data_IF_127204772057
#
_entry.id   IF_127204772057
#
_cell.length_a   1.000
_cell.length_b   1.000
_cell.length_c   1.000
_cell.angle_alpha   90.00
_cell.angle_beta   90.00
_cell.angle_gamma   90.00
#
_symmetry.space_group_name_H-M   'P 1'
#
loop_
_entity.id
_entity.type
_entity.pdbx_description
1 polymer ?
#
# COMPACT_ATOMS: atom_id res chain seq x y z
N UNK A 1 8.03 -20.25 -18.64
CA UNK A 1 7.55 -19.93 -17.69
C UNK A 1 7.93 -18.20 -17.42
N UNK A 2 7.64 -17.64 -17.31
CA UNK A 2 7.73 -16.12 -16.38
C UNK A 2 8.40 -16.49 -14.94
N UNK A 3 9.37 -16.06 -15.15
CA UNK A 3 9.99 -16.34 -13.48
C UNK A 3 9.50 -15.30 -12.49
N UNK A 4 8.92 -15.74 -11.02
CA UNK A 4 8.38 -14.73 -10.03
C UNK A 4 10.19 -13.46 -10.02
N UNK A 5 9.37 -12.60 -9.75
CA UNK A 5 10.43 -11.78 -9.13
C UNK A 5 10.46 -11.62 -7.97
N UNK A 6 12.04 -11.88 -6.93
CA UNK A 6 11.87 -12.15 -5.91
C UNK A 6 12.92 -10.91 -4.96
N UNK A 7 12.12 -10.56 -4.34
CA UNK A 7 13.34 -9.73 -3.77
C UNK A 7 13.41 -10.76 -1.97
N UNK A 8 14.68 -10.44 -2.02
CA UNK A 8 15.60 -10.73 -0.51
C UNK A 8 15.55 -9.81 0.31
N UNK A 9 15.22 -9.29 1.30
CA UNK A 9 15.87 -8.28 3.00
C UNK A 9 16.44 -9.50 4.03
N UNK A 10 17.35 -8.83 4.63
CA UNK A 10 18.36 -9.22 5.63
C UNK A 10 18.50 -7.87 6.35
N UNK A 11 17.54 -7.76 7.66
CA UNK A 11 17.87 -6.88 8.65
C UNK A 11 19.26 -7.77 9.60
N UNK A 12 20.51 -6.80 9.70
CA UNK A 12 21.86 -7.24 10.53
C UNK A 12 21.62 -6.73 12.11
N UNK A 13 22.62 -5.14 11.73
CA UNK A 13 23.02 -4.20 12.81
C UNK A 13 22.37 -3.43 13.25
N UNK A 14 22.04 -2.79 14.10
CA UNK A 14 21.77 -1.82 14.59
C UNK A 14 23.17 -1.02 15.17
N UNK A 15 22.90 0.50 14.45
CA UNK A 15 23.74 1.49 15.12
C UNK A 15 23.16 2.70 15.51
N UNK A 16 24.08 3.23 16.69
CA UNK A 16 23.17 4.64 17.05
C UNK A 16 23.93 5.43 16.43
N UNK A 17 22.82 6.22 16.10
CA UNK A 17 23.12 8.05 15.27
C UNK A 17 22.54 8.76 16.39
N UNK A 18 23.03 10.01 15.69
CA UNK A 18 22.74 11.13 17.09
C UNK A 18 21.08 11.88 16.44
N UNK A 19 20.41 11.62 15.45
CA UNK A 19 19.34 11.72 14.87
C UNK A 19 18.43 10.64 15.09
N UNK A 20 18.73 8.79 15.29
CA UNK A 20 18.04 8.03 15.37
C UNK A 20 18.61 6.22 15.60
N UNK A 21 17.69 5.44 14.83
CA UNK A 21 18.85 4.38 15.30
C UNK A 21 18.62 3.66 13.60
N UNK A 22 20.47 3.49 13.45
CA UNK A 22 20.79 2.73 12.04
C UNK A 22 20.44 1.68 11.70
N UNK A 23 19.51 0.77 11.07
CA UNK A 23 19.95 -0.71 10.97
C UNK A 23 20.35 -0.84 9.67
N UNK A 24 20.92 -1.57 9.34
CA UNK A 24 21.41 -2.20 8.07
C UNK A 24 20.63 -3.20 7.65
N UNK A 25 20.27 -3.10 6.22
CA UNK A 25 19.41 -4.31 5.75
C UNK A 25 20.19 -4.43 4.28
N UNK A 26 20.57 -5.35 4.27
CA UNK A 26 21.13 -6.46 2.82
C UNK A 26 20.09 -6.75 1.95
N UNK A 27 19.94 -6.57 0.66
CA UNK A 27 18.94 -6.89 -0.30
C UNK A 27 19.28 -7.84 -1.43
N UNK A 28 18.66 -8.63 -2.02
CA UNK A 28 19.55 -8.82 -3.53
C UNK A 28 17.83 -9.06 -4.51
N UNK A 29 17.82 -9.17 -5.61
CA UNK A 29 16.98 -9.65 -6.67
C UNK A 29 17.21 -11.00 -7.09
N UNK A 30 18.35 -11.54 -6.62
CA UNK A 30 18.93 -12.91 -6.90
C UNK A 30 20.20 -13.00 -7.28
N UNK A 31 20.86 -13.76 -8.61
CA UNK A 31 22.11 -13.61 -8.51
C UNK A 31 23.20 -12.67 -8.59
N UNK A 32 22.69 -11.76 -9.59
CA UNK A 32 23.58 -10.47 -10.12
C UNK A 32 23.51 -9.38 -9.52
N UNK A 33 22.19 -9.35 -8.19
CA UNK A 33 22.42 -7.45 -7.32
C UNK A 33 21.79 -8.44 -6.26
N UNK A 34 23.09 -8.02 -5.08
CA UNK A 34 23.72 -8.13 -3.96
C UNK A 34 23.77 -6.66 -3.50
N UNK A 35 23.23 -5.94 -2.50
CA UNK A 35 23.75 -4.71 -1.76
C UNK A 35 23.27 -4.46 -0.47
N UNK A 36 23.63 -3.26 0.29
CA UNK A 36 23.26 -2.98 0.98
C UNK A 36 22.59 -1.75 1.23
N UNK A 37 21.43 -1.33 2.25
CA UNK A 37 21.19 0.26 2.24
C UNK A 37 20.96 0.28 3.56
N UNK A 38 20.82 1.22 4.44
CA UNK A 38 20.82 1.56 5.74
C UNK A 38 19.47 2.10 5.94
N UNK A 39 18.83 2.21 7.04
CA UNK A 39 17.31 2.05 7.47
C UNK A 39 17.60 2.97 8.56
N UNK A 40 17.08 4.50 8.76
CA UNK A 40 17.38 5.45 9.43
C UNK A 40 15.49 5.39 10.23
N UNK A 41 15.25 4.54 11.86
CA UNK A 41 14.38 5.02 12.25
C UNK A 41 14.65 5.38 13.43
N UNK A 42 13.19 5.81 14.22
CA UNK A 42 13.21 6.65 15.11
C UNK A 42 13.67 5.73 16.33
N UNK A 43 14.04 6.77 17.35
CA UNK A 43 14.68 6.05 18.81
C UNK A 43 13.89 4.77 19.50
N UNK A 44 12.17 5.47 19.45
CA UNK A 44 11.43 4.86 19.64
C UNK A 44 10.36 3.70 18.80
N UNK A 45 11.24 3.38 18.06
CA UNK A 45 10.73 2.35 16.80
C UNK A 45 11.22 1.22 17.73
N UNK A 46 9.93 0.29 17.78
CA UNK A 46 9.89 -1.12 18.55
C UNK A 46 10.47 -1.88 16.94
N UNK A 47 10.41 -3.27 17.37
CA UNK A 47 11.27 -4.35 16.67
C UNK A 47 12.07 -3.51 15.24
N UNK A 48 12.83 -2.88 15.61
CA UNK A 48 13.74 -2.53 14.59
C UNK A 48 14.12 -3.12 13.14
N UNK A 49 14.55 -4.36 13.25
CA UNK A 49 14.81 -4.96 12.35
C UNK A 49 13.80 -5.52 11.78
N UNK A 50 12.88 -6.00 11.52
CA UNK A 50 11.86 -5.87 10.96
C UNK A 50 11.17 -4.77 10.69
N UNK A 51 10.74 -3.72 11.01
CA UNK A 51 10.58 -2.20 10.67
C UNK A 51 11.49 -2.43 9.56
N UNK A 52 13.01 -1.90 9.68
CA UNK A 52 14.00 -1.87 8.74
C UNK A 52 14.14 -2.44 7.14
N UNK A 53 13.45 -3.58 7.90
CA UNK A 53 13.21 -4.94 6.62
C UNK A 53 11.77 -4.15 5.86
N UNK A 54 10.74 -3.74 6.53
CA UNK A 54 9.66 -2.79 5.96
C UNK A 54 10.01 -1.89 4.69
N UNK A 55 10.88 -1.19 5.66
CA UNK A 55 11.05 0.42 5.04
C UNK A 55 11.87 -0.24 3.65
N UNK A 56 12.95 -0.70 3.65
CA UNK A 56 13.62 -1.26 2.94
C UNK A 56 12.85 -2.22 1.30
N UNK A 57 11.60 -2.71 1.99
CA UNK A 57 11.17 -3.37 0.71
C UNK A 57 10.26 -2.17 0.21
N UNK A 58 9.58 -0.93 1.12
CA UNK A 58 8.69 -0.30 0.71
C UNK A 58 9.50 0.58 -0.16
N UNK A 59 10.63 1.12 -0.16
CA UNK A 59 11.64 1.84 -1.20
C UNK A 59 12.17 1.53 -2.23
N UNK A 60 12.39 -0.15 -2.30
CA UNK A 60 13.00 -0.80 -3.35
C UNK A 60 12.22 -0.77 -4.45
N UNK A 61 11.02 -1.39 -3.73
CA UNK A 61 9.72 -2.12 -4.47
C UNK A 61 8.83 -0.30 -5.28
N UNK A 62 8.67 0.25 -4.12
CA UNK A 62 8.15 1.73 -4.22
C UNK A 62 8.61 2.50 -5.24
N UNK A 63 9.84 3.19 -4.49
CA UNK A 63 10.78 4.43 -5.24
C UNK A 63 11.73 3.97 -6.12
N UNK A 64 12.45 3.24 -5.45
CA UNK A 64 14.03 2.80 -6.58
C UNK A 64 13.14 1.67 -7.90
N UNK A 65 11.82 1.07 -7.72
CA UNK A 65 11.15 0.14 -8.59
C UNK A 65 12.21 -0.83 -9.05
N UNK A 66 13.01 -1.68 -8.36
CA UNK A 66 13.67 -2.41 -8.57
C UNK A 66 13.61 -3.54 -9.75
N UNK A 67 12.60 -3.80 -9.82
CA UNK A 67 11.92 -4.88 -10.78
C UNK A 67 10.82 -3.80 -12.35
N UNK A 68 10.12 -2.89 -11.28
CA UNK A 68 9.32 -1.93 -12.57
C UNK A 68 8.37 -0.95 -11.82
N UNK A 69 7.96 -0.40 -12.11
CA UNK A 69 6.71 0.82 -11.74
C UNK A 69 5.81 0.34 -11.59
N UNK A 70 5.22 -0.45 -12.07
CA UNK A 70 3.88 -1.32 -11.77
C UNK A 70 3.10 -2.63 -11.24
N UNK A 71 4.66 -2.29 -9.91
CA UNK A 71 4.71 -3.54 -9.70
C UNK A 71 3.20 -4.19 -8.29
N UNK A 72 2.80 -5.24 -8.42
CA UNK A 72 1.29 -5.78 -7.53
C UNK A 72 2.24 -6.34 -6.92
N UNK A 73 1.61 -6.88 -6.06
CA UNK A 73 1.64 -8.81 -5.43
C UNK A 73 2.11 -9.72 -5.98
N UNK A 74 1.11 -10.04 -7.27
CA UNK A 74 1.37 -10.96 -7.99
C UNK A 74 2.34 -11.29 -8.96
N UNK A 75 2.81 -12.34 -9.02
CA UNK A 75 4.28 -13.01 -8.91
C UNK A 75 5.09 -12.39 -8.29
N UNK A 76 5.31 -11.66 -7.19
CA UNK A 76 6.12 -10.71 -5.97
C UNK A 76 6.43 -12.09 -5.34
N UNK A 77 7.22 -12.35 -5.02
CA UNK A 77 7.87 -13.41 -3.34
C UNK A 77 8.96 -12.01 -2.77
N UNK A 78 8.67 -11.94 -1.55
CA UNK A 78 9.65 -11.37 -0.45
C UNK A 78 9.82 -12.11 0.51
N UNK A 79 11.60 -12.01 0.37
CA UNK A 79 12.60 -12.78 1.59
C UNK A 79 12.49 -12.68 2.29
N UNK A 80 11.89 -12.43 3.90
CA UNK A 80 12.63 -11.50 4.66
C UNK A 80 13.12 -12.10 5.77
N UNK A 81 13.98 -11.82 6.76
CA UNK A 81 14.65 -12.49 8.13
C UNK A 81 14.00 -12.47 8.81
N UNK A 82 13.10 -11.30 8.68
CA UNK A 82 12.08 -11.34 10.62
C UNK A 82 10.53 -11.79 10.05
N UNK A 83 10.44 -12.99 10.79
CA UNK A 83 8.93 -12.88 10.55
C UNK A 83 7.57 -12.45 10.83
N UNK A 84 8.08 -11.11 11.73
CA UNK A 84 6.70 -10.05 12.16
C UNK A 84 6.62 -9.65 10.61
N UNK A 85 7.48 -9.35 9.59
CA UNK A 85 6.83 -8.78 8.38
C UNK A 85 5.68 -9.69 7.73
N UNK A 86 5.83 -11.28 7.54
CA UNK A 86 5.06 -12.07 6.83
C UNK A 86 3.89 -12.02 7.54
N UNK A 87 4.05 -11.77 9.22
CA UNK A 87 2.70 -11.46 10.18
C UNK A 87 2.23 -10.02 9.83
N UNK A 88 2.72 -8.94 9.21
CA UNK A 88 2.22 -7.99 8.70
C UNK A 88 1.42 -8.00 7.43
N UNK A 89 2.10 -8.77 6.48
CA UNK A 89 1.35 -8.76 5.25
C UNK A 89 0.34 -9.84 5.67
N UNK A 90 -0.11 -10.74 6.39
CA UNK A 90 -0.86 -11.60 6.42
C UNK A 90 -1.71 -10.37 7.41
N UNK A 91 -1.95 -9.16 8.06
CA UNK A 91 -2.68 -8.72 9.12
C UNK A 91 -2.68 -9.09 10.26
N UNK A 92 -1.94 -9.77 10.96
CA UNK A 92 -2.00 -10.53 12.05
C UNK A 92 -0.67 -10.30 12.90
N UNK A 93 0.09 -9.19 12.87
CA UNK A 93 0.62 -8.20 13.59
C UNK A 93 -0.08 -7.56 14.42
N UNK A 94 0.43 -7.33 15.77
CA UNK A 94 0.03 -6.37 16.74
C UNK A 94 0.70 -5.41 17.24
N UNK A 95 1.64 -5.19 16.42
CA UNK A 95 2.98 -4.35 16.31
C UNK A 95 2.13 -2.97 15.35
N UNK A 96 1.62 -2.12 16.34
CA UNK A 96 1.60 -0.69 15.15
C UNK A 96 2.25 -0.14 14.62
N UNK A 97 3.77 0.34 14.69
CA UNK A 97 4.32 1.12 14.05
C UNK A 97 4.63 0.28 12.93
N UNK A 98 4.51 -1.48 12.65
CA UNK A 98 5.25 -2.01 11.42
C UNK A 98 3.71 -1.91 10.58
N UNK A 99 2.81 -1.81 10.54
CA UNK A 99 1.85 -1.15 9.88
C UNK A 99 1.70 0.35 9.02
N UNK A 100 2.09 1.07 10.09
CA UNK A 100 2.93 2.84 9.39
C UNK A 100 3.99 2.57 8.55
N UNK A 101 5.05 1.84 8.89
CA UNK A 101 6.21 1.67 7.88
C UNK A 101 5.29 0.93 6.43
N UNK A 102 4.80 0.15 6.76
CA UNK A 102 4.88 -1.10 5.61
C UNK A 102 3.01 -0.90 5.06
N UNK A 103 2.73 -0.13 4.88
CA UNK A 103 1.22 0.01 4.29
C UNK A 103 1.10 -0.56 3.33
N UNK A 104 2.24 -0.53 1.96
CA UNK A 104 1.97 -1.15 0.52
C UNK A 104 1.97 -2.72 0.89
N UNK A 105 2.43 -3.66 1.97
CA UNK A 105 2.77 -4.89 1.94
C UNK A 105 1.30 -5.37 1.94
N UNK A 106 0.36 -4.96 2.70
CA UNK A 106 -0.98 -6.02 2.46
C UNK A 106 -2.05 -4.31 1.79
N UNK A 107 -1.70 -3.37 1.08
CA UNK A 107 -2.46 -3.00 0.09
C UNK A 107 -1.94 -3.41 -1.40
N UNK A 108 -0.65 -2.69 -1.77
CA UNK A 108 -0.93 -2.63 -3.13
C UNK A 108 0.20 -3.64 -3.28
N UNK A 109 0.80 -4.58 -2.73
CA UNK A 109 1.29 -5.73 -2.75
C UNK A 109 0.83 -7.07 -2.08
N UNK A 110 -0.37 -6.69 -1.60
CA UNK A 110 -1.41 -7.91 -1.61
C UNK A 110 -1.03 -9.01 -2.26
N UNK A 111 -1.14 -10.05 -1.87
CA UNK A 111 -0.91 -11.48 -2.41
C UNK A 111 0.60 -11.77 -2.89
N UNK A 112 1.60 -11.07 -2.99
CA UNK A 112 2.81 -11.06 -2.75
C UNK A 112 2.52 -12.28 -1.76
N UNK A 113 3.85 -13.43 -1.99
CA UNK A 113 4.14 -14.76 -1.68
C UNK A 113 5.16 -14.22 -0.22
N UNK A 114 5.02 -14.13 1.09
CA UNK A 114 6.29 -13.74 1.85
C UNK A 114 6.61 -15.09 2.77
N UNK A 115 7.89 -15.14 2.80
CA UNK A 115 9.00 -16.63 3.30
C UNK A 115 9.31 -15.53 4.24
N UNK A 116 10.28 -16.57 4.92
CA UNK A 116 10.88 -16.42 5.81
C UNK A 116 12.42 -16.76 5.74
N UNK A 117 13.68 -16.55 5.42
CA UNK A 117 14.90 -16.97 5.48
C UNK A 117 15.79 -16.57 6.28
N UNK A 118 16.74 -16.99 7.28
CA UNK A 118 17.95 -16.66 7.82
C UNK A 118 18.98 -17.20 7.25
N UNK A 119 18.88 -17.64 5.79
CA UNK A 119 20.33 -17.53 5.00
C UNK A 119 21.09 -16.11 4.92
N UNK A 120 22.27 -16.44 4.95
CA UNK A 120 23.37 -15.39 4.82
C UNK A 120 24.03 -15.57 3.72
N UNK A 121 24.25 -16.87 3.09
CA UNK A 121 25.10 -16.85 2.16
C UNK A 121 25.32 -16.27 1.07
N UNK A 122 24.42 -15.38 0.41
CA UNK A 122 24.49 -14.49 -0.36
C UNK A 122 25.05 -12.98 0.19
N UNK A 123 25.01 -13.14 1.35
CA UNK A 123 25.89 -10.98 1.48
C UNK A 123 26.78 -10.86 0.35
N UNK A 124 26.81 -10.17 0.40
CA UNK A 124 27.88 -8.94 -0.77
C UNK A 124 29.14 -9.24 0.71
N UNK A 125 30.38 -9.37 -0.04
CA UNK A 125 31.73 -8.56 0.86
C UNK A 125 31.28 -7.34 0.77
N UNK A 126 32.64 -6.61 1.90
CA UNK A 126 32.70 -5.33 2.03
C UNK A 126 32.94 -4.45 0.81
N UNK A 127 34.18 -4.61 -0.34
CA UNK A 127 34.65 -4.32 -1.33
C UNK A 127 33.11 -4.44 -2.30
N UNK A 128 32.00 -5.44 -2.17
CA UNK A 128 31.13 -5.20 -3.10
C UNK A 128 29.84 -4.40 -2.79
N UNK A 129 29.96 -3.98 -1.85
CA UNK A 129 29.19 -3.12 -1.47
C UNK A 129 29.10 -1.52 -1.76
N UNK A 130 29.99 -1.00 -2.32
CA UNK A 130 29.84 0.02 -2.79
C UNK A 130 29.46 1.12 -1.78
N UNK A 131 28.91 1.76 -2.44
CA UNK A 131 28.36 3.20 -1.66
C UNK A 131 26.92 3.32 -1.27
N UNK A 132 26.18 2.79 0.39
CA UNK A 132 25.47 2.40 0.40
C UNK A 132 24.55 3.52 1.48
N UNK A 133 23.48 3.26 0.68
CA UNK A 133 22.34 4.84 0.55
C UNK A 133 21.97 4.51 1.55
N UNK A 134 21.19 5.29 2.46
CA UNK A 134 20.26 5.99 3.99
C UNK A 134 19.26 6.03 3.88
N UNK A 135 18.14 5.70 3.97
CA UNK A 135 16.78 5.62 3.86
C UNK A 135 16.54 6.36 5.35
N UNK A 136 15.36 7.36 4.70
CA UNK A 136 14.70 7.44 6.35
C UNK A 136 13.57 6.94 6.05
N UNK A 137 13.45 5.89 7.38
CA UNK A 137 12.07 5.47 7.74
C UNK A 137 11.02 6.63 7.91
N UNK A 138 11.47 7.72 8.39
CA UNK A 138 10.32 8.11 9.34
C UNK A 138 9.51 9.40 8.23
N UNK A 139 10.64 9.50 6.96
CA UNK A 139 9.84 10.03 6.05
C UNK A 139 8.63 9.22 5.10
N UNK A 140 9.20 7.55 5.09
CA UNK A 140 7.85 6.94 4.72
C UNK A 140 7.30 6.14 5.71
N UNK A 141 6.92 6.83 6.90
CA UNK A 141 5.78 6.39 7.69
C UNK A 141 4.52 7.14 7.12
N UNK A 142 3.86 6.04 7.18
CA UNK A 142 1.86 5.98 6.99
C UNK A 142 1.62 5.47 5.86
N UNK A 143 0.44 5.79 5.21
CA UNK A 143 0.12 5.21 3.87
C UNK A 143 1.15 5.88 2.42
N UNK A 144 0.91 4.80 1.57
CA UNK A 144 0.94 4.86 0.35
C UNK A 144 0.14 6.32 -0.11
N UNK A 145 1.04 7.10 -1.17
CA UNK A 145 0.05 8.14 -1.86
C UNK A 145 0.82 8.04 -2.83
N UNK A 146 -0.72 8.53 -3.89
CA UNK A 146 -0.50 8.99 -5.55
C UNK A 146 -0.47 10.18 -5.88
N UNK A 147 -0.44 10.60 -6.89
CA UNK A 147 -0.77 11.87 -7.50
C UNK A 147 -2.26 11.34 -8.57
N UNK A 148 -2.94 12.35 -8.15
CA UNK A 148 -4.05 12.53 -8.88
C UNK A 148 -4.43 12.69 -10.39
N UNK A 149 -4.88 12.59 -11.46
CA UNK A 149 -5.09 13.15 -12.63
C UNK A 149 -5.04 14.62 -12.94
N UNK A 150 -6.11 15.47 -11.79
CA UNK A 150 -6.31 16.84 -12.25
C UNK A 150 -6.28 17.34 -11.19
N UNK A 151 -4.80 17.59 -10.81
CA UNK A 151 -4.38 18.51 -9.17
C UNK A 151 -5.28 18.61 -7.70
N UNK A 152 -6.37 17.55 -7.94
CA UNK A 152 -7.07 17.02 -6.96
C UNK A 152 -6.57 16.47 -5.46
N UNK A 153 -5.09 16.87 -5.65
CA UNK A 153 -4.09 16.01 -4.53
C UNK A 153 -3.60 14.79 -4.48
N UNK A 154 -3.02 14.49 -3.43
CA UNK A 154 -2.38 13.36 -3.33
C UNK A 154 -3.83 12.19 -2.71
N UNK A 155 -3.89 10.96 -3.16
CA UNK A 155 -4.41 10.21 -2.76
C UNK A 155 -3.68 9.09 -1.86
N UNK A 156 -4.52 8.11 -0.82
CA UNK A 156 -3.81 7.05 -0.36
C UNK A 156 -5.67 6.44 -0.18
N UNK A 157 -4.65 5.15 -0.27
CA UNK A 157 -6.00 3.59 -0.16
C UNK A 157 -6.10 2.76 0.87
N UNK A 158 -7.30 2.72 1.62
CA UNK A 158 -7.63 2.23 2.39
C UNK A 158 -7.40 0.57 1.66
N UNK A 159 -6.99 -0.78 2.63
CA UNK A 159 -7.40 -2.00 2.34
C UNK A 159 -9.04 -2.26 2.17
N UNK A 160 -9.52 -1.37 3.23
CA UNK A 160 -10.85 -1.78 3.46
C UNK A 160 -12.20 -1.68 2.19
N UNK A 161 -11.03 -0.08 1.29
CA UNK A 161 -11.78 0.45 0.10
C UNK A 161 -11.31 -0.42 -0.93
N UNK A 162 -10.43 -1.06 -1.14
CA UNK A 162 -9.89 -2.08 -2.06
C UNK A 162 -10.60 -3.38 -2.25
N UNK A 163 -11.23 -3.39 -1.02
CA UNK A 163 -11.69 -5.09 -0.88
C UNK A 163 -13.22 -4.76 -1.12
N UNK A 164 -14.02 -3.67 -0.84
CA UNK A 164 -15.56 -2.79 -1.18
C UNK A 164 -15.60 -2.71 -2.93
N UNK A 165 -14.21 -2.27 -3.13
CA UNK A 165 -13.84 -1.78 -4.95
C UNK A 165 -14.06 -3.22 -5.43
N UNK A 166 -13.41 -4.40 -4.92
CA UNK A 166 -13.22 -5.18 -5.38
C UNK A 166 -14.73 -5.77 -5.63
N UNK A 167 -15.53 -5.90 -4.53
CA UNK A 167 -16.65 -6.92 -3.72
C UNK A 167 -17.52 -6.36 -5.26
N UNK A 168 -17.49 -4.70 -5.31
CA UNK A 168 -18.47 -4.10 -6.83
C UNK A 168 -18.42 -4.06 -8.06
N UNK A 169 -17.01 -4.17 -8.34
CA UNK A 169 -16.62 -4.13 -9.57
C UNK A 169 -16.31 -5.22 -10.16
N UNK A 170 -16.26 -6.56 -8.92
CA UNK A 170 -16.24 -8.10 -9.48
C UNK A 170 -14.38 -8.38 -10.41
N UNK A 171 -13.30 -7.46 -10.07
CA UNK A 171 -12.14 -8.15 -10.87
C UNK A 171 -11.82 -9.20 -10.13
N UNK A 172 -10.52 -9.84 -11.35
CA UNK A 172 -10.31 -11.35 -11.24
C UNK A 172 -9.68 -11.86 -9.95
N UNK A 173 -8.93 -10.21 -9.59
CA UNK A 173 -8.04 -10.82 -8.44
C UNK A 173 -7.39 -9.15 -7.68
N UNK A 174 -6.89 -9.44 -6.48
CA UNK A 174 -6.25 -7.86 -5.81
C UNK A 174 -5.58 -7.08 -6.65
N UNK A 175 -4.77 -7.96 -7.81
CA UNK A 175 -3.89 -7.05 -8.56
C UNK A 175 -4.59 -6.26 -9.31
N UNK A 176 -5.61 -6.41 -9.95
CA UNK A 176 -6.36 -6.19 -10.90
C UNK A 176 -7.36 -5.23 -10.61
N UNK A 177 -7.63 -5.41 -9.31
CA UNK A 177 -8.28 -4.46 -8.51
C UNK A 177 -7.42 -3.04 -8.39
N UNK A 178 -6.35 -3.32 -7.57
CA UNK A 178 -5.35 -2.19 -7.15
C UNK A 178 -5.01 -1.46 -8.45
N UNK A 179 -4.83 -1.99 -9.98
CA UNK A 179 -4.81 -1.51 -10.89
C UNK A 179 -5.69 -0.67 -11.50
N UNK A 180 -7.18 -1.25 -11.66
CA UNK A 180 -8.08 -0.79 -11.84
C UNK A 180 -8.28 0.49 -11.17
N UNK A 181 -8.40 0.26 -9.92
CA UNK A 181 -8.79 1.46 -8.85
C UNK A 181 -8.15 2.63 -8.89
N UNK A 182 -6.34 2.40 -8.64
CA UNK A 182 -5.28 3.33 -8.97
C UNK A 182 -5.79 3.97 -10.22
N UNK A 183 -5.86 3.56 -11.66
CA UNK A 183 -6.20 3.51 -12.86
C UNK A 183 -7.60 5.09 -12.59
N UNK A 184 -8.57 4.45 -12.14
CA UNK A 184 -9.68 5.46 -11.87
C UNK A 184 -9.24 6.42 -11.25
N UNK A 185 -8.48 6.48 -10.38
CA UNK A 185 -8.23 7.87 -9.69
C UNK A 185 -7.29 8.58 -10.18
N UNK A 186 -6.61 7.89 -11.18
CA UNK A 186 -4.78 8.84 -11.54
C UNK A 186 -5.43 9.17 -13.12
N UNK A 187 -6.80 9.01 -13.90
CA UNK A 187 -6.67 8.77 -15.21
C UNK A 187 -7.93 9.37 -15.57
N UNK A 188 -8.96 9.10 -14.83
CA UNK A 188 -10.56 9.52 -14.80
C UNK A 188 -10.37 10.97 -14.49
N UNK A 189 -10.07 11.93 -15.09
CA UNK A 189 -10.38 13.23 -15.18
C UNK A 189 -12.26 13.66 -14.80
N UNK A 190 -12.87 12.63 -14.65
CA UNK A 190 -14.16 12.84 -14.91
C UNK A 190 -14.58 12.65 -13.63
N UNK A 191 -14.15 12.33 -12.51
CA UNK A 191 -14.63 12.31 -11.34
C UNK A 191 -14.72 13.09 -10.56
N UNK A 192 -16.00 13.58 -10.12
CA UNK A 192 -16.69 15.13 -9.95
C UNK A 192 -16.83 14.53 -8.24
N UNK A 193 -17.11 15.89 -7.45
CA UNK A 193 -17.76 15.78 -5.80
C UNK A 193 -19.25 15.80 -5.97
N UNK A 194 -19.73 15.07 -5.69
CA UNK A 194 -21.37 14.91 -5.26
C UNK A 194 -21.72 15.05 -3.97
N UNK A 195 -22.93 15.83 -3.51
CA UNK A 195 -23.46 16.05 -2.45
C UNK A 195 -24.10 14.67 -2.11
N UNK A 196 -24.06 14.22 -0.43
CA UNK A 196 -24.79 13.21 0.02
C UNK A 196 -26.13 14.31 0.43
N UNK A 197 -27.10 13.15 0.22
CA UNK A 197 -28.22 13.33 1.08
C UNK A 197 -28.00 13.56 2.83
N UNK A 198 -28.37 14.93 3.41
CA UNK A 198 -28.08 15.18 4.96
C UNK A 198 -28.21 13.52 5.94
N UNK A 199 -29.18 12.96 5.60
CA UNK A 199 -29.29 11.31 6.88
C UNK A 199 -27.95 10.72 6.43
N UNK A 200 -27.55 10.76 5.11
CA UNK A 200 -26.44 9.80 4.63
C UNK A 200 -25.29 10.72 5.59
N UNK A 201 -24.89 11.76 5.43
CA UNK A 201 -24.04 12.67 5.89
C UNK A 201 -23.51 12.53 7.40
N UNK A 202 -24.90 12.68 7.61
CA UNK A 202 -25.05 12.42 9.57
C UNK A 202 -24.53 11.18 9.98
N UNK A 203 -24.39 10.46 8.96
CA UNK A 203 -24.81 8.79 9.66
C UNK A 203 -22.74 8.42 9.22
N UNK A 204 -22.27 9.16 7.98
CA UNK A 204 -20.99 8.84 8.06
C UNK A 204 -20.14 10.58 8.44
N UNK A 205 -20.11 11.26 8.97
CA UNK A 205 -19.76 12.03 10.28
C UNK A 205 -20.10 11.04 11.37
N UNK A 206 -21.06 10.72 12.04
CA UNK A 206 -20.94 9.98 13.09
C UNK A 206 -20.07 8.63 12.98
N UNK A 207 -19.78 8.31 11.92
CA UNK A 207 -18.77 6.85 11.70
C UNK A 207 -17.56 7.09 11.81
N UNK A 208 -16.91 8.54 11.13
CA UNK A 208 -15.68 8.78 10.70
C UNK A 208 -15.34 9.98 11.36
N UNK A 209 -15.62 10.70 12.28
CA UNK A 209 -15.90 11.75 13.20
C UNK A 209 -15.74 13.31 12.36
N UNK A 210 -15.81 13.17 10.89
CA UNK A 210 -15.64 14.62 9.79
C UNK A 210 -16.45 14.48 8.67
N UNK A 211 -16.85 15.41 7.86
CA UNK A 211 -17.46 15.66 7.07
C UNK A 211 -16.70 14.95 5.66
N UNK A 212 -16.95 13.68 5.35
CA UNK A 212 -16.04 13.08 3.98
C UNK A 212 -16.64 13.92 2.72
N UNK A 213 -15.72 13.87 2.04
CA UNK A 213 -16.02 14.14 0.12
C UNK A 213 -16.35 13.15 -0.66
N UNK A 214 -17.46 12.98 -1.37
CA UNK A 214 -18.02 11.66 -1.94
C UNK A 214 -17.80 11.88 -3.58
N UNK A 215 -17.22 11.10 -4.18
CA UNK A 215 -16.82 11.36 -5.32
C UNK A 215 -17.06 10.10 -6.47
N UNK A 216 -17.70 10.78 -7.47
CA UNK A 216 -18.64 9.94 -8.59
C UNK A 216 -18.47 10.24 -9.94
N UNK A 217 -17.95 9.09 -10.79
CA UNK A 217 -17.80 9.69 -12.33
C UNK A 217 -19.47 9.43 -13.16
N UNK A 218 -19.59 10.70 -13.84
CA UNK A 218 -21.23 10.78 -14.06
C UNK A 218 -21.88 8.98 -14.60
N UNK A 219 -21.09 8.45 -15.47
CA UNK A 219 -21.96 7.55 -15.71
C UNK A 219 -21.27 6.15 -15.35
N UNK A 220 -20.68 6.19 -14.03
CA UNK A 220 -20.77 5.25 -12.97
C UNK A 220 -21.86 5.26 -11.64
N UNK A 221 -22.58 4.02 -11.32
CA UNK A 221 -23.04 4.35 -9.83
C UNK A 221 -22.20 4.03 -8.78
N UNK A 222 -21.02 3.89 -8.68
CA UNK A 222 -19.95 4.12 -7.94
C UNK A 222 -19.37 5.20 -7.42
N UNK A 223 -19.67 5.25 -5.72
CA UNK A 223 -19.17 6.42 -5.61
C UNK A 223 -18.22 6.51 -4.56
N UNK A 224 -16.97 7.03 -4.18
CA UNK A 224 -15.73 6.63 -3.61
C UNK A 224 -15.68 8.01 -2.62
N UNK A 225 -15.15 7.07 -1.34
CA UNK A 225 -15.59 8.02 -0.26
C UNK A 225 -13.78 8.66 0.61
N UNK A 226 -14.10 9.76 0.54
CA UNK A 226 -12.58 10.33 1.31
C UNK A 226 -12.76 10.83 2.42
N UNK A 227 -12.17 11.02 3.05
CA UNK A 227 -11.33 11.59 4.26
C UNK A 227 -10.19 12.81 3.52
N UNK A 228 -10.60 14.10 4.23
CA UNK A 228 -9.49 14.58 3.98
C UNK A 228 -8.68 15.18 4.80
N UNK A 229 -7.18 14.87 4.56
CA UNK A 229 -5.79 15.29 5.37
C UNK A 229 -5.67 16.58 4.75
N UNK A 230 -4.40 17.33 5.58
CA UNK A 230 -4.25 18.48 4.92
C UNK A 230 -2.86 18.01 3.75
N UNK A 231 -2.07 17.36 3.58
CA UNK A 231 -1.60 16.98 2.08
C UNK A 231 -2.34 15.78 0.85
N UNK A 232 -2.87 15.40 1.40
CA UNK A 232 -3.61 14.14 0.78
C UNK A 232 -5.30 13.67 1.35
N UNK A 233 -6.15 13.26 0.65
CA UNK A 233 -7.25 12.65 0.43
C UNK A 233 -7.76 10.65 0.96
N UNK A 234 -7.83 10.55 1.85
CA UNK A 234 -7.76 8.90 2.33
C UNK A 234 -9.05 8.56 1.85
N UNK A 235 -9.20 7.49 0.37
CA UNK A 235 -10.16 6.77 0.21
C UNK A 235 -10.59 5.47 1.44
N UNK A 236 -11.78 5.72 2.30
CA UNK A 236 -11.94 4.95 3.17
C UNK A 236 -12.61 3.83 2.71
N UNK A 237 -13.75 4.21 1.95
CA UNK A 237 -14.99 3.03 0.89
C UNK A 237 -15.27 3.33 -0.15
N UNK A 238 -15.47 2.57 -1.03
CA UNK A 238 -16.36 2.24 -2.19
C UNK A 238 -17.51 1.77 -1.92
N UNK A 239 -19.02 2.53 -2.37
CA UNK A 239 -20.07 2.14 -2.45
C UNK A 239 -20.73 1.92 -3.70
N UNK A 240 -21.73 1.33 -3.86
CA UNK A 240 -22.65 1.25 -5.21
C UNK A 240 -24.22 1.91 -4.58
N UNK A 241 -24.37 3.21 -5.26
CA UNK A 241 -25.80 3.41 -4.43
C UNK A 241 -27.00 3.02 -5.97
N UNK A 242 -27.24 2.25 -5.02
CA UNK A 242 -28.65 1.71 -5.83
C UNK A 242 -29.74 2.81 -5.72
N UNK A 243 -29.84 2.74 -7.71
CA UNK A 243 -30.33 4.18 -7.56
C UNK A 243 -31.72 3.50 -7.65
N UNK A 244 -32.95 3.69 -6.75
CA UNK A 244 -34.10 3.02 -6.40
C UNK A 244 -34.83 3.49 -7.83
N UNK A 245 -34.60 4.07 -8.77
CA UNK A 245 -35.23 3.86 -10.33
C UNK A 245 -35.42 2.82 -11.13
N UNK A 246 -34.17 1.76 -10.75
CA UNK A 246 -33.86 0.69 -11.58
C UNK A 246 -34.88 -0.74 -10.85
N UNK A 247 -35.55 -0.31 -9.63
CA UNK A 247 -36.52 -1.62 -9.36
C UNK A 247 -37.74 -1.42 -9.86
N UNK A 248 -38.21 -0.44 -10.16
CA UNK A 248 -39.84 -0.35 -11.02
C UNK A 248 -39.72 -0.90 -12.44
N UNK A 249 -38.53 -0.82 -12.39
CA UNK A 249 -38.39 -1.60 -14.22
C UNK A 249 -38.42 -2.76 -14.44
N UNK A 250 -37.85 -3.70 -13.38
CA UNK A 250 -38.12 -5.25 -13.02
C UNK A 250 -39.23 -6.07 -13.03
N UNK A 251 -40.11 -5.45 -12.55
CA UNK A 251 -41.81 -5.71 -11.96
C UNK A 251 -42.94 -5.84 -12.66
N UNK A 252 -42.72 -5.30 -14.36
CA UNK A 252 -43.61 -5.00 -15.78
C UNK A 252 -43.53 -5.76 -16.43
N UNK A 253 -42.50 -6.79 -15.97
CA UNK A 253 -42.21 -7.63 -17.65
C UNK A 253 -42.70 -9.55 -17.20
N UNK A 254 -43.67 -9.89 -16.12
CA UNK A 254 -44.32 -11.00 -15.49
C UNK A 254 -45.35 -10.34 -14.93
N UNK A 255 -46.19 -9.91 -15.55
CA UNK A 255 -47.81 -10.08 -14.85
C UNK A 255 -48.44 -10.25 -16.47
#
# INVERSE_FOLDING_TARGET
>A
MCGKNTLTVYAVSELLSGDGMVVRVYWTTGKHRKKALDVRLALTCENRAAAAEVVAIRHLLGDVCVFNKNLTGHNLVIVVSKGAVKKLGQRKTQINSLYEYGYPLFTRYTEAEITVSKDRGWFPTEEDLGNILTVDGEALRGMETFKAANGQGNFAITRHAMERYHEHVGTINMQTTWKSLTKRLQSNADIEKVALPKNVLEHKIGKYGDVPEVWRHPDSTLHFVFFVKDDYKILVTVFERDTGLDRQGRNARFA
#
